data_IF_039023264876
#
_entry.id   IF_039023264876
#
_cell.length_a   1.000
_cell.length_b   1.000
_cell.length_c   1.000
_cell.angle_alpha   90.00
_cell.angle_beta   90.00
_cell.angle_gamma   90.00
#
_symmetry.space_group_name_H-M   'P 1'
#
loop_
_entity.id
_entity.type
_entity.pdbx_description
1 polymer ?
#
# COMPACT_ATOMS: atom_id res chain seq x y z
N UNK A 1 37.77 -22.09 27.96
CA UNK A 1 36.05 -22.02 28.09
C UNK A 1 35.76 -22.87 27.05
N UNK A 2 34.76 -24.21 27.39
CA UNK A 2 34.46 -25.31 26.62
C UNK A 2 33.12 -24.08 25.82
N UNK A 3 32.99 -24.42 24.36
CA UNK A 3 32.31 -24.51 23.51
C UNK A 3 30.89 -25.32 24.37
N UNK A 4 30.01 -24.50 24.52
CA UNK A 4 28.62 -25.18 24.57
C UNK A 4 27.98 -25.87 23.67
N UNK A 5 28.45 -26.88 23.17
CA UNK A 5 27.25 -27.83 22.42
C UNK A 5 26.03 -27.44 22.26
N UNK A 6 25.63 -26.27 21.65
CA UNK A 6 24.19 -26.34 21.74
C UNK A 6 23.11 -27.77 21.03
N UNK A 7 22.27 -28.04 21.68
CA UNK A 7 21.61 -29.29 21.80
C UNK A 7 20.74 -29.70 19.79
N UNK A 8 21.28 -30.62 19.11
CA UNK A 8 20.44 -30.43 17.90
C UNK A 8 18.92 -30.58 17.84
N UNK A 9 18.01 -29.30 18.39
CA UNK A 9 16.77 -29.54 17.86
C UNK A 9 16.10 -28.26 18.09
N UNK A 10 16.68 -27.30 18.93
CA UNK A 10 16.24 -25.86 18.37
C UNK A 10 15.58 -25.30 16.88
N UNK A 11 14.68 -25.94 16.17
CA UNK A 11 14.46 -25.51 15.14
C UNK A 11 13.73 -24.06 15.11
N UNK A 12 14.52 -23.18 14.84
CA UNK A 12 13.63 -21.23 15.12
C UNK A 12 12.65 -21.88 14.53
N UNK A 13 11.28 -20.97 15.05
CA UNK A 13 9.78 -21.33 14.11
C UNK A 13 10.17 -20.22 12.71
N UNK A 14 11.43 -20.82 12.11
CA UNK A 14 11.20 -19.74 10.69
C UNK A 14 10.19 -19.66 9.82
N UNK A 15 9.17 -20.85 9.95
CA UNK A 15 8.01 -20.59 9.22
C UNK A 15 7.11 -20.14 9.28
N UNK A 16 6.80 -19.28 10.70
CA UNK A 16 5.91 -18.00 11.49
C UNK A 16 6.75 -16.95 11.14
N UNK A 17 8.07 -16.74 10.88
CA UNK A 17 8.65 -15.16 10.41
C UNK A 17 9.13 -15.17 9.37
N UNK A 18 9.99 -15.76 8.36
CA UNK A 18 10.48 -15.66 7.05
C UNK A 18 9.46 -16.28 6.30
N UNK A 19 8.97 -17.28 6.50
CA UNK A 19 8.00 -18.34 5.74
C UNK A 19 6.64 -17.37 5.19
N UNK A 20 6.47 -16.52 6.63
CA UNK A 20 5.03 -15.84 5.96
C UNK A 20 5.88 -14.46 5.26
N UNK A 21 6.75 -14.06 5.42
CA UNK A 21 7.49 -12.74 4.57
C UNK A 21 7.79 -13.08 3.07
N UNK A 22 8.32 -14.23 3.16
CA UNK A 22 8.14 -14.91 1.69
C UNK A 22 7.09 -15.03 1.27
N UNK A 23 6.24 -15.56 1.62
CA UNK A 23 4.80 -15.73 1.20
C UNK A 23 4.28 -14.35 0.55
N UNK A 24 4.23 -13.43 1.74
CA UNK A 24 3.72 -11.68 1.32
C UNK A 24 4.51 -11.55 -0.21
N UNK A 25 6.41 -11.70 0.13
CA UNK A 25 6.96 -11.21 -1.48
C UNK A 25 6.37 -12.16 -2.86
N UNK A 26 5.99 -13.25 -2.65
CA UNK A 26 5.26 -13.65 -3.80
C UNK A 26 3.72 -13.28 -4.25
N UNK A 27 2.96 -12.83 -3.62
CA UNK A 27 2.06 -12.13 -3.20
C UNK A 27 2.19 -11.08 -4.09
N UNK A 28 2.85 -10.11 -3.79
CA UNK A 28 3.37 -8.64 -3.66
C UNK A 28 3.80 -8.86 -5.45
N UNK A 29 4.73 -9.72 -5.72
CA UNK A 29 5.00 -9.94 -7.31
C UNK A 29 4.06 -10.18 -7.87
N UNK A 30 3.04 -11.11 -7.86
CA UNK A 30 1.73 -11.58 -8.57
C UNK A 30 1.17 -10.12 -8.69
N UNK A 31 0.69 -9.30 -8.32
CA UNK A 31 0.14 -8.31 -8.07
C UNK A 31 0.87 -6.66 -8.61
N UNK A 32 2.35 -7.09 -8.23
CA UNK A 32 2.68 -6.35 -9.18
C UNK A 32 2.91 -6.02 -10.87
N UNK A 33 2.77 -7.91 -11.14
CA UNK A 33 2.78 -8.33 -12.23
C UNK A 33 1.67 -7.66 -13.03
N UNK A 34 0.08 -7.91 -12.47
CA UNK A 34 -1.29 -7.61 -12.77
C UNK A 34 -0.98 -6.06 -13.11
N UNK A 35 -0.52 -5.11 -12.13
CA UNK A 35 -0.27 -3.58 -12.04
C UNK A 35 0.65 -3.43 -13.51
N UNK A 36 1.69 -4.50 -13.63
CA UNK A 36 2.37 -3.81 -15.18
C UNK A 36 1.33 -4.19 -16.03
N UNK A 37 0.52 -5.51 -16.61
CA UNK A 37 -0.02 -5.48 -17.60
C UNK A 37 -1.32 -4.46 -17.51
N UNK A 38 -2.08 -4.25 -16.51
CA UNK A 38 -3.42 -2.92 -16.64
C UNK A 38 -2.47 -1.93 -16.88
N UNK A 39 -1.48 -1.45 -16.53
CA UNK A 39 -0.66 -0.04 -16.78
C UNK A 39 -0.84 -0.08 -18.60
N UNK A 40 0.00 -1.19 -18.81
CA UNK A 40 0.42 -1.32 -20.36
C UNK A 40 -0.97 -1.30 -21.20
N UNK A 41 -2.01 -2.16 -20.63
CA UNK A 41 -3.40 -2.27 -21.36
C UNK A 41 -4.06 -0.43 -21.22
N UNK A 42 -3.55 0.17 -20.27
CA UNK A 42 -3.75 1.69 -20.03
C UNK A 42 -3.72 2.63 -21.22
N UNK A 43 -2.11 2.54 -21.35
CA UNK A 43 -1.58 3.05 -22.05
C UNK A 43 -1.88 3.22 -23.56
N UNK A 44 -1.90 1.71 -24.24
CA UNK A 44 -2.34 1.05 -25.35
C UNK A 44 -3.92 1.47 -25.49
N UNK A 45 -5.04 1.80 -24.74
CA UNK A 45 -6.30 1.66 -25.10
C UNK A 45 -6.72 3.12 -24.92
N UNK A 46 -5.74 4.27 -24.09
CA UNK A 46 -6.28 5.34 -23.78
C UNK A 46 -5.22 6.26 -24.03
N UNK A 47 -4.33 6.63 -25.70
CA UNK A 47 -3.90 7.34 -26.20
C UNK A 47 -4.13 8.26 -26.00
N UNK A 48 -5.39 8.99 -26.24
CA UNK A 48 -5.89 10.06 -26.35
C UNK A 48 -6.37 11.09 -24.54
N UNK A 49 -6.03 9.84 -23.51
CA UNK A 49 -6.89 10.95 -22.30
C UNK A 49 -5.15 12.19 -21.98
N UNK A 50 -6.05 12.68 -21.00
CA UNK A 50 -5.33 13.63 -20.32
C UNK A 50 -4.06 14.04 -19.82
N UNK A 51 -2.71 14.12 -20.04
CA UNK A 51 -1.74 13.95 -19.24
C UNK A 51 -0.99 13.58 -18.14
N UNK A 52 -1.87 14.32 -17.01
CA UNK A 52 -2.16 14.35 -15.70
C UNK A 52 -2.27 12.54 -15.37
N UNK A 53 -3.62 12.06 -15.75
CA UNK A 53 -3.92 11.25 -15.60
C UNK A 53 -2.67 10.13 -16.11
N UNK A 54 -2.12 10.30 -17.18
CA UNK A 54 -0.62 9.34 -17.54
C UNK A 54 0.22 9.84 -16.65
N UNK A 55 0.55 10.33 -16.23
CA UNK A 55 1.54 10.73 -15.57
C UNK A 55 1.03 10.13 -14.40
N UNK A 56 -0.21 9.90 -13.29
CA UNK A 56 -0.44 9.58 -12.33
C UNK A 56 0.05 8.33 -12.86
N UNK A 57 -0.14 7.60 -13.42
CA UNK A 57 -0.49 5.83 -13.63
C UNK A 57 0.96 5.28 -13.93
N UNK A 58 1.47 6.21 -14.55
CA UNK A 58 3.12 6.42 -14.98
C UNK A 58 4.07 6.12 -13.19
N UNK A 59 3.65 7.29 -12.53
CA UNK A 59 4.54 7.13 -10.96
C UNK A 59 3.73 6.73 -10.15
N UNK A 60 2.69 5.81 -10.23
CA UNK A 60 1.99 4.62 -9.28
C UNK A 60 3.13 3.78 -9.68
N UNK A 61 3.12 3.75 -11.31
CA UNK A 61 3.97 1.93 -11.14
C UNK A 61 5.48 1.78 -11.00
N UNK A 62 6.17 3.33 -11.21
CA UNK A 62 7.21 3.70 -10.67
C UNK A 62 7.66 3.39 -9.13
N UNK A 63 6.96 4.00 -8.12
CA UNK A 63 7.15 3.55 -6.91
C UNK A 63 6.66 2.17 -6.42
N UNK A 64 5.27 1.66 -7.18
CA UNK A 64 5.11 0.35 -7.12
C UNK A 64 6.40 -0.70 -7.31
N UNK A 65 7.13 -0.50 -8.88
CA UNK A 65 8.46 -0.80 -9.17
C UNK A 65 9.78 -0.93 -7.91
N UNK A 66 9.78 0.44 -7.49
CA UNK A 66 10.66 0.88 -6.15
C UNK A 66 10.51 -0.16 -4.61
N UNK A 67 9.39 -0.05 -4.59
CA UNK A 67 9.04 -0.64 -3.28
C UNK A 67 9.16 -2.52 -4.06
N UNK A 68 8.60 -3.24 -4.55
CA UNK A 68 8.86 -4.52 -5.50
C UNK A 68 10.64 -4.80 -5.36
N UNK A 69 11.47 -3.70 -5.40
CA UNK A 69 12.74 -3.66 -5.41
C UNK A 69 12.99 -3.95 -3.86
N UNK A 70 12.58 -2.99 -3.20
CA UNK A 70 13.31 -2.72 -1.34
C UNK A 70 12.59 -4.45 -1.33
N UNK A 71 11.40 -4.40 -1.04
CA UNK A 71 10.82 -5.93 -0.41
C UNK A 71 11.56 -7.37 -0.92
N UNK A 72 11.95 -6.89 -2.18
CA UNK A 72 12.62 -8.17 -2.86
C UNK A 72 14.10 -8.56 -2.15
N UNK A 73 14.58 -6.94 -1.84
CA UNK A 73 16.32 -7.04 -1.29
C UNK A 73 15.67 -7.14 0.08
N UNK A 74 15.13 -6.87 1.16
CA UNK A 74 14.72 -7.26 2.30
C UNK A 74 14.78 -8.71 2.47
N UNK A 75 14.29 -9.52 1.74
CA UNK A 75 13.74 -11.13 1.79
C UNK A 75 14.72 -11.68 1.53
N UNK A 76 15.62 -11.39 0.51
CA UNK A 76 17.12 -11.78 -0.37
C UNK A 76 18.03 -11.53 1.02
N UNK A 77 17.84 -10.37 1.65
CA UNK A 77 19.01 -9.85 2.64
C UNK A 77 18.65 -11.26 4.08
N UNK A 78 17.66 -11.43 4.71
CA UNK A 78 17.26 -12.04 5.63
C UNK A 78 17.41 -13.65 5.39
N UNK A 79 17.04 -14.45 4.05
CA UNK A 79 16.84 -15.65 3.79
C UNK A 79 18.34 -16.17 2.97
N UNK A 80 19.14 -15.11 2.12
CA UNK A 80 20.39 -15.59 1.81
C UNK A 80 21.57 -15.06 2.07
N UNK A 81 21.92 -13.87 2.45
CA UNK A 81 23.18 -13.07 2.72
C UNK A 81 23.30 -13.62 4.01
N UNK A 82 22.09 -13.46 5.24
CA UNK A 82 22.25 -13.78 6.70
C UNK A 82 21.46 -15.01 7.06
N UNK A 83 22.20 -16.22 6.04
CA UNK A 83 21.44 -17.74 6.34
C UNK A 83 21.51 -17.97 7.71
N UNK A 84 21.32 -18.67 8.33
CA UNK A 84 21.53 -19.48 9.82
C UNK A 84 22.10 -18.05 10.58
N UNK A 85 21.78 -17.06 10.43
CA UNK A 85 22.72 -16.17 11.37
C UNK A 85 21.60 -15.47 12.16
N UNK A 86 21.02 -15.90 13.81
CA UNK A 86 20.14 -15.66 14.09
C UNK A 86 19.91 -14.40 15.08
N UNK A 87 20.64 -13.55 14.72
CA UNK A 87 20.70 -12.20 15.66
C UNK A 87 20.85 -10.99 14.39
N UNK A 88 20.86 -11.38 13.54
CA UNK A 88 20.77 -10.72 12.17
C UNK A 88 19.38 -10.32 12.11
N UNK A 89 18.47 -11.65 12.47
CA UNK A 89 16.64 -11.43 12.64
C UNK A 89 16.45 -10.59 13.56
N UNK A 90 16.82 -10.20 14.66
CA UNK A 90 16.57 -8.72 15.27
C UNK A 90 16.82 -7.38 15.11
N UNK A 91 17.99 -7.79 13.67
CA UNK A 91 18.17 -5.71 13.56
C UNK A 91 17.38 -5.58 12.53
N UNK A 92 17.22 -4.43 11.98
CA UNK A 92 16.26 -4.12 11.01
C UNK A 92 17.41 -3.59 9.25
N UNK A 93 17.42 -4.14 8.26
CA UNK A 93 17.97 -3.77 7.26
C UNK A 93 17.26 -2.50 6.90
N UNK A 94 17.97 -1.66 6.42
CA UNK A 94 17.34 -0.16 5.37
C UNK A 94 16.52 -0.43 4.51
N UNK A 95 16.65 -1.62 4.13
CA UNK A 95 15.33 -1.52 3.12
C UNK A 95 13.78 -2.05 3.62
N UNK A 96 14.06 -2.30 4.86
CA UNK A 96 12.60 -2.36 5.64
C UNK A 96 11.98 -1.18 5.84
N UNK A 97 12.89 0.09 6.29
CA UNK A 97 12.13 1.45 6.29
C UNK A 97 11.90 1.70 4.84
N UNK A 98 12.93 1.71 3.74
CA UNK A 98 13.20 2.46 2.60
C UNK A 98 11.87 2.19 2.10
N UNK A 99 11.10 0.58 2.24
CA UNK A 99 9.67 0.72 1.30
C UNK A 99 8.76 1.64 1.97
N UNK A 100 8.62 1.98 3.01
CA UNK A 100 7.44 2.49 3.67
C UNK A 100 7.46 4.05 2.63
N UNK A 101 8.51 4.52 2.01
CA UNK A 101 8.56 5.75 1.52
C UNK A 101 7.73 5.49 -0.09
N UNK A 102 7.95 4.75 -0.69
CA UNK A 102 7.17 4.64 -2.33
C UNK A 102 5.47 4.11 -1.58
N UNK A 103 5.46 3.61 -0.72
CA UNK A 103 4.10 2.82 -0.07
C UNK A 103 3.48 3.90 0.42
N UNK A 104 3.70 4.98 0.84
CA UNK A 104 3.47 6.40 1.61
C UNK A 104 3.15 7.42 0.30
N UNK A 105 3.85 7.70 -0.44
CA UNK A 105 3.69 7.92 -2.04
C UNK A 105 2.89 7.50 -2.51
N UNK A 106 2.45 6.19 -3.05
CA UNK A 106 1.44 5.73 -3.50
C UNK A 106 -0.01 5.79 -2.94
N UNK A 107 -0.05 5.50 -1.93
CA UNK A 107 -1.24 5.64 -1.16
C UNK A 107 -1.52 7.10 -1.29
N UNK A 108 -0.85 8.19 -0.72
CA UNK A 108 -1.08 9.43 -1.01
C UNK A 108 -1.79 10.11 -2.46
N UNK A 109 -1.36 9.69 -3.09
CA UNK A 109 -1.38 10.14 -4.56
C UNK A 109 -2.72 9.34 -5.11
N UNK A 110 -3.15 8.32 -4.88
CA UNK A 110 -4.26 7.54 -5.03
C UNK A 110 -5.64 8.29 -4.48
N UNK A 111 -5.53 7.89 -3.15
CA UNK A 111 -5.80 8.55 -2.11
C UNK A 111 -6.59 10.44 -2.89
N UNK A 112 -5.39 11.05 -2.97
CA UNK A 112 -5.86 12.61 -3.36
C UNK A 112 -6.22 12.29 -4.78
N UNK A 113 -6.33 11.62 -5.46
CA UNK A 113 -6.44 11.06 -7.26
C UNK A 113 -8.59 11.19 -7.19
N UNK A 114 -8.97 10.03 -5.76
CA UNK A 114 -9.76 9.72 -5.56
C UNK A 114 -10.39 10.88 -4.76
N UNK A 115 -10.05 11.64 -3.98
CA UNK A 115 -10.68 12.94 -3.41
C UNK A 115 -11.42 14.05 -4.68
N UNK A 116 -10.39 14.49 -5.81
CA UNK A 116 -10.72 15.11 -6.27
C UNK A 116 -11.79 14.44 -7.37
N UNK A 117 -11.81 12.78 -7.63
CA UNK A 117 -13.00 12.95 -8.30
C UNK A 117 -14.26 12.60 -7.48
N UNK A 118 -14.26 13.06 -6.00
CA UNK A 118 -15.41 12.66 -5.46
C UNK A 118 -15.69 13.95 -5.24
N UNK A 119 -15.07 15.47 -5.21
CA UNK A 119 -15.44 16.43 -5.17
C UNK A 119 -15.86 17.09 -6.66
N UNK A 120 -15.46 16.06 -7.73
CA UNK A 120 -16.16 16.32 -9.76
C UNK A 120 -17.15 16.11 -9.00
N UNK A 121 -17.51 14.77 -8.93
CA UNK A 121 -19.41 13.92 -8.91
C UNK A 121 -20.06 14.64 -7.83
N UNK A 122 -19.18 15.27 -6.54
CA UNK A 122 -20.48 15.82 -5.64
C UNK A 122 -20.93 17.07 -5.80
N UNK A 123 -21.03 17.50 -7.17
CA UNK A 123 -21.29 18.60 -7.48
C UNK A 123 -20.68 19.87 -7.22
N UNK A 124 -18.97 19.76 -6.37
CA UNK A 124 -18.38 21.03 -6.21
C UNK A 124 -18.26 21.07 -4.62
N UNK A 125 -19.07 20.00 -3.96
CA UNK A 125 -19.10 20.10 -2.70
C UNK A 125 -17.79 19.83 -1.51
N UNK A 126 -17.67 21.10 -1.07
CA UNK A 126 -16.25 21.17 -0.42
C UNK A 126 -16.70 20.97 0.59
N UNK A 127 -17.54 20.39 1.63
CA UNK A 127 -17.23 19.76 2.87
C UNK A 127 -17.19 18.27 2.68
N UNK A 128 -17.19 17.80 2.08
CA UNK A 128 -16.98 15.83 1.57
C UNK A 128 -15.66 16.07 1.24
N UNK A 129 -15.13 17.01 0.58
CA UNK A 129 -14.17 17.05 -0.34
C UNK A 129 -12.64 17.41 0.95
N UNK A 130 -13.16 18.12 1.92
CA UNK A 130 -12.16 19.02 2.79
C UNK A 130 -12.24 17.53 4.11
N UNK A 131 -13.27 17.48 4.36
CA UNK A 131 -13.49 15.89 5.11
C UNK A 131 -12.59 14.84 4.88
N UNK A 132 -12.53 14.29 3.82
CA UNK A 132 -11.47 13.20 3.01
C UNK A 132 -10.00 13.87 2.89
N UNK A 133 -10.11 15.08 2.98
CA UNK A 133 -8.63 15.63 2.44
C UNK A 133 -7.92 15.67 4.29
N UNK A 134 -8.34 15.98 5.48
CA UNK A 134 -7.55 15.83 5.91
C UNK A 134 -7.77 14.55 6.79
N UNK A 135 -8.41 13.41 6.46
CA UNK A 135 -8.41 12.20 6.64
C UNK A 135 -7.15 11.98 6.18
N UNK A 136 -6.73 11.89 4.75
CA UNK A 136 -5.62 12.03 3.45
C UNK A 136 -4.21 12.58 4.65
N UNK A 137 -4.67 13.62 4.87
CA UNK A 137 -3.28 14.73 5.30
C UNK A 137 -2.66 13.70 6.79
N UNK A 138 -3.51 13.98 7.48
CA UNK A 138 -3.29 12.94 9.07
C UNK A 138 -2.83 11.71 8.51
N UNK A 139 -3.45 11.14 7.48
CA UNK A 139 -2.64 9.55 7.35
C UNK A 139 -1.20 9.79 6.85
N UNK A 140 -1.21 10.69 6.08
CA UNK A 140 0.50 10.95 5.57
C UNK A 140 1.51 11.68 6.60
N UNK A 141 0.64 12.50 7.38
CA UNK A 141 1.64 13.11 8.95
C UNK A 141 1.85 11.93 9.68
N UNK A 142 1.09 11.16 9.91
CA UNK A 142 1.66 9.86 10.61
C UNK A 142 2.52 9.20 10.21
N UNK A 143 2.45 8.81 9.19
CA UNK A 143 3.23 8.36 8.14
C UNK A 143 4.29 8.39 8.18
N UNK A 144 4.63 10.15 7.77
CA UNK A 144 5.89 10.51 7.80
C UNK A 144 7.03 10.49 9.36
N UNK A 145 5.68 11.22 10.21
CA UNK A 145 6.01 10.50 11.67
C UNK A 145 6.75 9.25 12.19
N UNK A 146 6.08 8.26 11.71
CA UNK A 146 6.83 7.14 11.94
C UNK A 146 7.84 6.42 11.26
N UNK A 147 7.94 7.28 9.60
CA UNK A 147 8.99 6.83 9.34
C UNK A 147 10.64 7.62 9.81
N UNK A 148 9.86 9.11 10.43
CA UNK A 148 11.25 9.28 11.24
C UNK A 148 11.30 9.01 12.38
N UNK A 149 10.37 8.31 13.08
CA UNK A 149 10.87 7.43 14.24
C UNK A 149 11.66 6.38 14.35
N UNK A 150 11.54 5.06 13.32
CA UNK A 150 11.54 4.44 12.87
C UNK A 150 13.48 4.31 12.09
N UNK A 151 13.41 5.94 11.49
CA UNK A 151 14.55 5.35 11.20
C UNK A 151 16.14 5.54 12.59
N UNK A 152 15.44 5.98 13.43
CA UNK A 152 15.61 6.45 14.98
C UNK A 152 16.17 4.83 15.86
N UNK A 153 15.83 4.24 15.00
CA UNK A 153 15.49 2.68 16.02
C UNK A 153 16.40 1.41 15.06
N UNK A 154 17.10 0.43 15.62
CA UNK A 154 17.91 -0.28 14.73
C UNK A 154 17.76 -1.89 15.14
N UNK A 155 16.55 -2.06 15.99
CA UNK A 155 15.78 -3.31 16.37
C UNK A 155 14.10 -3.46 16.10
N UNK A 156 14.01 -4.36 15.74
CA UNK A 156 12.38 -5.06 15.44
C UNK A 156 11.63 -4.65 16.66
N UNK A 157 12.19 -5.02 17.91
CA UNK A 157 12.04 -4.69 19.51
C UNK A 157 11.34 -3.04 19.69
N UNK A 158 12.59 -2.23 18.87
CA UNK A 158 12.06 -0.54 19.27
C UNK A 158 11.05 -0.45 18.63
N UNK A 159 10.74 -1.51 17.21
CA UNK A 159 9.36 -0.75 16.65
C UNK A 159 8.23 -1.34 17.45
N UNK A 160 8.34 -2.04 17.95
CA UNK A 160 7.32 -3.03 19.12
C UNK A 160 6.12 -1.61 19.60
N UNK A 161 7.60 -0.89 20.05
CA UNK A 161 7.04 0.57 21.08
C UNK A 161 6.40 1.25 20.27
N UNK A 162 6.40 1.33 18.81
CA UNK A 162 5.37 2.43 17.92
C UNK A 162 4.30 2.33 17.57
N UNK A 163 4.19 0.34 18.14
CA UNK A 163 2.95 -0.20 17.64
C UNK A 163 1.26 0.29 17.76
N UNK A 164 1.48 1.26 18.36
CA UNK A 164 0.25 2.01 18.48
C UNK A 164 -0.03 3.49 17.69
N UNK A 165 1.42 3.50 17.12
CA UNK A 165 1.35 4.38 15.50
C UNK A 165 1.28 3.66 14.68
N UNK A 166 1.74 2.96 14.42
CA UNK A 166 0.99 2.04 13.12
C UNK A 166 -0.04 1.44 13.14
N UNK A 167 -0.98 0.87 14.11
CA UNK A 167 -2.06 0.71 14.09
C UNK A 167 -3.06 1.97 13.90
N UNK A 168 -2.62 3.34 14.31
CA UNK A 168 -3.40 4.29 14.32
C UNK A 168 -2.84 4.67 12.24
N UNK A 169 -2.00 4.99 12.21
CA UNK A 169 -1.62 4.66 10.16
C UNK A 169 -2.69 4.00 9.38
N UNK A 170 -2.83 2.38 9.85
CA UNK A 170 -3.17 1.45 9.59
C UNK A 170 -4.86 1.73 9.87
N UNK A 171 -5.47 1.89 10.81
CA UNK A 171 -7.25 2.37 11.07
C UNK A 171 -7.43 4.15 10.07
N UNK A 172 -6.51 4.88 9.83
CA UNK A 172 -6.60 6.30 9.24
C UNK A 172 -6.69 5.56 7.53
N UNK A 173 -5.91 5.05 7.21
CA UNK A 173 -5.85 4.82 5.50
C UNK A 173 -7.17 4.41 5.70
N UNK A 174 -7.31 3.29 6.54
CA UNK A 174 -8.56 2.06 6.39
C UNK A 174 -9.92 3.11 6.06
N UNK A 175 -9.86 3.87 6.87
CA UNK A 175 -11.09 4.61 6.84
C UNK A 175 -11.10 5.50 5.87
N UNK A 176 -10.12 6.17 5.28
CA UNK A 176 -10.00 7.16 4.39
C UNK A 176 -10.50 6.35 3.05
N UNK A 177 -10.00 4.87 2.99
CA UNK A 177 -10.48 3.82 1.68
C UNK A 177 -11.74 4.18 1.72
N UNK A 178 -12.08 3.17 2.92
CA UNK A 178 -13.29 3.09 3.35
C UNK A 178 -14.71 4.31 2.86
N UNK A 179 -14.40 5.65 3.18
CA UNK A 179 -15.48 6.82 3.24
C UNK A 179 -15.48 7.09 1.82
N UNK A 180 -14.07 7.09 0.85
CA UNK A 180 -13.95 7.50 -0.78
C UNK A 180 -14.71 6.14 -1.38
N UNK A 181 -13.92 5.34 -1.03
CA UNK A 181 -15.18 4.02 -1.83
C UNK A 181 -16.88 4.65 -1.25
N UNK A 182 -17.38 4.90 -0.19
CA UNK A 182 -19.12 4.39 -0.06
C UNK A 182 -19.22 5.90 -0.59
N UNK A 183 -18.52 7.19 -0.41
CA UNK A 183 -19.03 8.37 -1.12
C UNK A 183 -18.93 8.11 -3.05
N UNK A 184 -17.89 7.63 -3.79
CA UNK A 184 -17.83 7.37 -5.09
C UNK A 184 -19.03 6.62 -5.61
N UNK A 185 -19.26 5.19 -4.58
CA UNK A 185 -20.40 4.37 -4.99
C UNK A 185 -21.97 5.12 -5.06
N UNK A 186 -22.18 5.97 -3.56
CA UNK A 186 -23.59 6.42 -3.46
C UNK A 186 -23.52 7.61 -4.65
N UNK A 187 -22.86 8.54 -4.97
CA UNK A 187 -22.50 9.65 -5.71
C UNK A 187 -22.57 8.72 -7.58
N UNK A 188 -21.86 7.96 -7.90
CA UNK A 188 -22.32 7.04 -8.94
C UNK A 188 -23.65 6.10 -9.10
N UNK A 189 -24.05 5.51 -7.89
CA UNK A 189 -25.52 5.23 -8.21
C UNK A 189 -26.60 6.97 -7.99
N UNK A 190 -25.95 7.47 -7.62
CA UNK A 190 -26.94 8.77 -7.61
C UNK A 190 -27.17 9.37 -9.18
N UNK A 191 -26.18 9.80 -9.94
CA UNK A 191 -25.58 10.03 -11.55
C UNK A 191 -26.59 9.14 -12.17
N UNK A 192 -26.54 7.96 -12.00
CA UNK A 192 -27.44 6.91 -12.81
C UNK A 192 -28.60 8.18 -13.18
N UNK A 193 -28.85 7.78 -15.23
CA UNK A 193 -29.68 8.71 -15.98
C UNK A 193 -30.64 7.96 -16.22
N UNK A 194 -30.40 6.49 -16.06
CA UNK A 194 -31.63 5.77 -16.77
C UNK A 194 -31.40 4.98 -18.25
N UNK A 195 -30.21 5.52 -18.84
CA UNK A 195 -29.82 4.88 -19.53
C UNK A 195 -29.05 3.21 -19.70
N UNK A 196 -29.52 2.24 -19.93
CA UNK A 196 -28.95 1.30 -19.69
C UNK A 196 -27.29 1.16 -20.29
N UNK A 197 -26.60 1.87 -21.06
CA UNK A 197 -25.17 1.60 -21.23
C UNK A 197 -24.51 2.55 -20.31
N UNK A 198 -24.95 4.10 -19.66
CA UNK A 198 -24.39 4.33 -18.91
C UNK A 198 -24.20 3.54 -17.20
N UNK A 199 -25.66 3.01 -16.96
CA UNK A 199 -25.84 2.24 -15.73
C UNK A 199 -25.06 0.62 -15.41
N UNK A 200 -24.74 0.47 -16.59
CA UNK A 200 -23.61 -0.89 -16.77
C UNK A 200 -22.13 0.01 -16.60
N UNK A 201 -22.35 1.08 -17.18
CA UNK A 201 -20.71 1.44 -17.12
C UNK A 201 -20.42 1.93 -15.51
N UNK A 202 -21.32 2.47 -14.97
CA UNK A 202 -21.38 2.79 -13.53
C UNK A 202 -21.61 1.52 -12.39
N UNK A 203 -22.34 0.58 -12.75
CA UNK A 203 -22.19 -1.02 -11.78
C UNK A 203 -20.62 -2.08 -12.05
N UNK A 204 -20.10 -1.50 -13.33
CA UNK A 204 -18.46 -2.16 -13.18
C UNK A 204 -17.81 -1.04 -12.83
N UNK A 205 -17.89 0.67 -12.42
CA UNK A 205 -17.45 0.95 -11.62
C UNK A 205 -17.61 0.95 -10.33
N UNK A 206 -18.77 0.34 -10.10
CA UNK A 206 -18.96 0.27 -8.28
C UNK A 206 -17.79 -1.03 -8.14
N UNK A 207 -18.16 -2.23 -8.72
CA UNK A 207 -17.84 -3.50 -8.64
C UNK A 207 -16.36 -3.06 -8.60
N UNK A 208 -15.81 -2.36 -9.02
CA UNK A 208 -14.10 -1.83 -9.58
C UNK A 208 -13.64 -1.20 -7.88
N UNK A 209 -14.31 -0.52 -7.43
CA UNK A 209 -14.24 0.33 -6.33
C UNK A 209 -14.13 -0.88 -5.04
N UNK A 210 -15.51 -1.42 -5.28
CA UNK A 210 -15.59 -2.40 -3.97
C UNK A 210 -14.49 -3.77 -4.11
N UNK A 211 -14.19 -4.40 -5.44
CA UNK A 211 -13.07 -4.89 -5.29
C UNK A 211 -11.15 -4.19 -4.92
N UNK A 212 -11.61 -3.10 -5.12
CA UNK A 212 -10.07 -2.93 -4.98
C UNK A 212 -9.92 -2.29 -3.27
N UNK A 213 -10.98 -2.11 -2.55
CA UNK A 213 -10.79 -1.83 -1.37
C UNK A 213 -11.26 -2.42 -0.58
N UNK A 214 -11.88 -4.55 -1.28
CA UNK A 214 -11.35 -5.72 -0.85
C UNK A 214 -10.35 -6.07 -0.69
N UNK A 215 -9.12 -5.91 -2.02
CA UNK A 215 -7.81 -6.19 -2.08
C UNK A 215 -7.08 -5.28 -1.43
N UNK A 216 -7.19 -4.36 -0.67
CA UNK A 216 -6.30 -3.59 -0.31
C UNK A 216 -6.08 -4.17 1.54
N UNK A 217 -7.16 -5.28 1.54
CA UNK A 217 -6.89 -5.46 3.08
C UNK A 217 -6.58 -6.96 3.32
#
# INVERSE_FOLDING_TARGET
>A
MPATLQSPGEQLPLDNTMGVMLIGVIMSAVLYGISLVQTLYYFNRYPKDVWYLKALVALTLFFDTIHMAFTTHTIYHYLVTQYYNKESLNFMVWSVLAEAIPTGFTGCFVQLFYTVRVWRLSNKNYYLAIFILILVVGDAGCGTAWVIIALLRDTFQDLLGISALTMTINALSAAADVIIAVALCFLLQRSRTGFTRTDTVINKLILFVVNTGLATR
#
